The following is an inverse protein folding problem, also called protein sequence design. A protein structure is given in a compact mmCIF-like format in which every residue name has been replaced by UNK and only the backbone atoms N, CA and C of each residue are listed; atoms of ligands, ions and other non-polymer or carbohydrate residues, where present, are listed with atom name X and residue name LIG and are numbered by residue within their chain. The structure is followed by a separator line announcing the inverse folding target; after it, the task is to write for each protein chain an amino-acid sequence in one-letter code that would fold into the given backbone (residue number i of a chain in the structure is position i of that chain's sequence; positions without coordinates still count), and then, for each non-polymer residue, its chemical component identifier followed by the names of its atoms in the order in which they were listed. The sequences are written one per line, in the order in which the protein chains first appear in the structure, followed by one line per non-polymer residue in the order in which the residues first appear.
data_IF_264000179772
#
_entry.id   IF_264000179772
#
_cell.length_a   1.000
_cell.length_b   1.000
_cell.length_c   1.000
_cell.angle_alpha   90.00
_cell.angle_beta   90.00
_cell.angle_gamma   90.00
#
_symmetry.space_group_name_H-M   'P 1'
#
loop_
_entity.id
_entity.type
_entity.pdbx_description
1 polymer ?
#
# COMPACT_ATOMS: atom_id res chain seq x y z
N UNK A 1 7.57 -22.64 -11.04
CA UNK A 1 8.07 -22.60 -12.85
C UNK A 1 8.79 -23.64 -13.26
N UNK A 2 8.57 -24.30 -14.81
CA UNK A 2 8.94 -25.48 -15.14
C UNK A 2 10.13 -24.71 -16.31
N UNK A 3 11.45 -25.03 -16.23
CA UNK A 3 11.87 -24.34 -17.85
C UNK A 3 11.56 -23.01 -18.11
N UNK A 4 11.83 -22.16 -17.15
CA UNK A 4 11.63 -20.57 -17.35
C UNK A 4 10.18 -20.48 -17.43
N UNK A 5 9.13 -21.14 -17.70
CA UNK A 5 7.71 -20.65 -17.90
C UNK A 5 7.41 -20.88 -16.35
N UNK A 6 5.97 -19.79 -16.23
CA UNK A 6 5.01 -20.46 -14.99
C UNK A 6 3.98 -21.42 -15.79
N UNK A 7 3.78 -22.16 -14.64
CA UNK A 7 3.01 -23.69 -14.94
C UNK A 7 1.92 -23.52 -13.94
N UNK A 8 1.76 -22.80 -13.15
CA UNK A 8 0.50 -22.84 -11.96
C UNK A 8 0.70 -21.83 -11.11
N UNK A 9 0.55 -22.29 -9.36
CA UNK A 9 0.27 -21.65 -8.45
C UNK A 9 0.06 -22.67 -7.18
N UNK A 10 1.15 -22.14 -6.12
CA UNK A 10 0.94 -23.23 -5.12
C UNK A 10 0.93 -22.42 -3.74
N UNK A 11 0.37 -22.17 -2.49
CA UNK A 11 -0.01 -21.81 -1.28
C UNK A 11 -0.24 -22.69 -0.52
N UNK A 12 -1.08 -21.94 1.04
CA UNK A 12 -1.12 -22.48 1.78
C UNK A 12 -2.97 -22.49 2.14
N UNK A 13 -3.74 -23.39 2.45
CA UNK A 13 -5.24 -23.22 3.10
C UNK A 13 -4.64 -22.83 4.60
N UNK A 14 -5.32 -21.69 4.88
CA UNK A 14 -4.86 -21.36 6.43
C UNK A 14 -7.03 -21.48 6.82
N UNK A 15 -6.59 -21.52 8.08
CA UNK A 15 -7.39 -21.81 9.40
C UNK A 15 -9.04 -21.24 9.02
N UNK A 16 -10.32 -21.69 9.19
CA UNK A 16 -11.31 -20.90 9.13
C UNK A 16 -11.10 -19.52 9.88
N UNK A 17 -11.67 -18.43 9.69
CA UNK A 17 -11.83 -17.31 10.74
C UNK A 17 -12.98 -16.47 10.92
N UNK A 18 -13.50 -16.17 11.56
CA UNK A 18 -14.74 -15.15 11.97
C UNK A 18 -14.72 -13.89 12.86
N UNK A 19 -13.03 -13.78 12.55
CA UNK A 19 -12.75 -12.03 12.96
C UNK A 19 -13.64 -11.36 11.50
N UNK A 20 -13.77 -10.20 12.03
CA UNK A 20 -14.66 -9.04 11.93
C UNK A 20 -13.99 -8.63 11.10
N UNK A 21 -14.64 -7.44 9.65
CA UNK A 21 -13.83 -6.76 8.87
C UNK A 21 -12.46 -5.92 9.51
N UNK A 22 -11.51 -5.89 8.35
CA UNK A 22 -10.32 -5.46 8.97
C UNK A 22 -9.68 -5.87 10.25
N UNK A 23 -10.36 -6.48 10.74
CA UNK A 23 -9.38 -7.85 12.03
C UNK A 23 -8.28 -8.18 11.09
N UNK A 24 -7.27 -8.80 11.83
CA UNK A 24 -6.55 -9.92 11.57
C UNK A 24 -6.34 -11.24 11.49
N UNK A 25 -6.72 -11.64 10.42
CA UNK A 25 -7.19 -13.08 10.55
C UNK A 25 -6.01 -13.87 10.87
N UNK A 26 -6.18 -15.30 11.31
CA UNK A 26 -5.31 -16.39 11.36
C UNK A 26 -4.23 -16.34 10.47
N UNK A 27 -2.84 -16.79 10.64
CA UNK A 27 -2.21 -17.32 9.80
C UNK A 27 -1.79 -18.70 9.74
N UNK A 28 -1.99 -19.45 10.45
CA UNK A 28 -1.98 -21.02 10.79
C UNK A 28 -2.29 -21.69 9.52
N UNK A 29 -1.62 -22.11 9.10
CA UNK A 29 -2.00 -23.34 8.13
C UNK A 29 -1.97 -24.06 8.52
N UNK A 30 -3.45 -24.83 7.66
CA UNK A 30 -4.07 -26.07 7.91
C UNK A 30 -3.91 -27.21 6.50
N UNK A 31 -3.37 -26.94 5.73
CA UNK A 31 -3.10 -27.48 4.25
C UNK A 31 -2.62 -26.73 3.64
N UNK A 32 -2.05 -27.29 2.07
CA UNK A 32 -1.58 -26.87 1.07
C UNK A 32 -2.32 -27.06 -0.48
N UNK A 33 -2.45 -26.23 -1.48
CA UNK A 33 -3.17 -26.36 -2.81
C UNK A 33 -2.17 -26.38 -3.52
N UNK A 34 -2.27 -27.10 -4.98
CA UNK A 34 -1.34 -26.48 -5.80
C UNK A 34 -2.75 -26.68 -7.35
N UNK A 35 -2.70 -25.74 -8.12
CA UNK A 35 -3.01 -25.39 -9.32
C UNK A 35 -2.09 -25.48 -10.64
N UNK A 36 -2.53 -26.06 -11.42
CA UNK A 36 -1.43 -26.18 -12.51
C UNK A 36 -2.44 -25.43 -13.84
N UNK A 37 -2.08 -24.29 -14.37
CA UNK A 37 -2.66 -23.78 -15.19
C UNK A 37 -1.68 -22.61 -16.61
N UNK A 38 -2.34 -22.96 -17.66
CA UNK A 38 -1.54 -22.42 -19.20
C UNK A 38 -1.16 -20.78 -18.58
N UNK A 39 -1.87 -20.08 -17.59
CA UNK A 39 -1.77 -18.42 -17.60
C UNK A 39 -1.97 -18.38 -16.36
N UNK A 40 -1.18 -17.24 -15.81
CA UNK A 40 -1.45 -17.30 -13.67
C UNK A 40 -1.44 -15.74 -14.14
N UNK A 41 -2.49 -15.27 -13.43
CA UNK A 41 -2.68 -13.30 -13.32
C UNK A 41 -2.61 -13.29 -11.79
N UNK A 42 -1.26 -12.14 -11.19
CA UNK A 42 -1.04 -11.83 -10.38
C UNK A 42 -1.68 -10.58 -9.98
N UNK A 43 -2.94 -10.51 -9.40
CA UNK A 43 -3.83 -9.08 -9.28
C UNK A 43 -3.32 -9.37 -7.25
N UNK A 44 -2.27 -8.97 -7.00
CA UNK A 44 -2.71 -8.90 -5.55
C UNK A 44 -2.34 -7.32 -4.97
N UNK A 45 -2.51 -6.38 -5.78
CA UNK A 45 -2.64 -5.01 -4.55
C UNK A 45 -1.04 -4.75 -4.69
N UNK A 46 -0.26 -4.05 -4.14
CA UNK A 46 0.49 -2.96 -4.11
C UNK A 46 1.21 -3.24 -2.56
N UNK A 47 2.07 -2.22 -2.49
CA UNK A 47 3.09 -2.44 -0.78
C UNK A 47 2.52 -1.37 0.26
N UNK A 48 1.33 -0.50 -0.14
CA UNK A 48 0.53 0.66 0.96
C UNK A 48 0.46 -0.25 2.24
N UNK A 49 0.08 -1.13 2.47
CA UNK A 49 -0.06 -1.13 4.36
C UNK A 49 1.18 -1.59 4.94
N UNK A 50 2.37 -1.71 3.75
CA UNK A 50 3.57 -2.51 4.53
C UNK A 50 4.94 -1.14 4.20
N UNK A 51 4.53 -0.73 5.51
CA UNK A 51 6.05 0.92 5.73
C UNK A 51 7.77 0.58 5.71
N UNK A 52 7.90 -0.89 5.92
CA UNK A 52 9.18 -0.77 5.59
C UNK A 52 9.62 -1.37 4.60
N UNK A 53 8.68 -1.68 3.38
CA UNK A 53 8.96 -2.01 1.78
C UNK A 53 8.76 -0.27 1.02
N UNK A 54 7.94 0.32 2.02
CA UNK A 54 7.47 2.04 1.48
C UNK A 54 8.74 2.63 1.61
N UNK A 55 9.52 2.49 2.86
CA UNK A 55 10.89 3.05 2.61
C UNK A 55 11.63 2.29 1.97
N UNK A 56 11.99 1.26 2.09
CA UNK A 56 13.05 0.48 1.58
C UNK A 56 12.84 1.20 -0.02
N UNK A 57 12.00 1.45 -0.51
CA UNK A 57 11.27 1.85 -1.67
C UNK A 57 11.43 3.65 -2.16
N UNK A 58 11.50 4.31 -1.00
CA UNK A 58 11.32 5.73 -0.51
C UNK A 58 12.07 6.28 -1.96
N UNK A 59 11.75 7.27 -2.83
CA UNK A 59 12.22 7.73 -3.77
C UNK A 59 13.49 9.14 -3.15
N UNK A 60 14.64 9.09 -2.98
CA UNK A 60 15.76 9.40 -2.93
C UNK A 60 15.16 11.06 -2.99
N UNK A 61 14.95 11.24 -3.83
CA UNK A 61 14.56 12.52 -4.14
C UNK A 61 13.44 13.49 -3.49
N UNK A 62 12.40 12.67 -2.40
CA UNK A 62 11.77 13.03 -1.53
C UNK A 62 12.38 13.28 -0.45
N UNK A 63 13.76 12.90 -0.37
CA UNK A 63 14.23 12.97 1.00
C UNK A 63 14.15 11.55 1.71
N UNK A 64 13.99 12.15 3.28
CA UNK A 64 14.02 10.79 4.07
C UNK A 64 12.19 10.68 4.44
N UNK A 65 12.06 8.70 4.47
CA UNK A 65 10.68 9.00 4.56
C UNK A 65 9.94 9.20 5.77
N UNK A 66 9.27 9.58 6.21
CA UNK A 66 8.27 9.69 7.21
C UNK A 66 8.14 8.53 8.02
N UNK A 67 8.64 8.92 9.45
CA UNK A 67 8.95 8.75 10.82
C UNK A 67 7.60 7.70 11.09
N UNK A 68 6.31 8.74 10.98
CA UNK A 68 5.37 7.92 11.47
C UNK A 68 4.17 8.42 10.23
N UNK A 69 3.60 7.24 9.49
CA UNK A 69 2.79 7.26 8.16
C UNK A 69 1.54 6.84 8.89
N UNK A 70 0.42 6.59 8.07
CA UNK A 70 -1.17 6.47 7.78
C UNK A 70 -1.19 5.51 6.58
N UNK A 71 -2.28 4.08 6.87
CA UNK A 71 -2.53 3.32 5.56
C UNK A 71 -3.48 3.53 5.05
N UNK A 72 -3.99 4.53 4.04
CA UNK A 72 -5.13 4.35 3.06
C UNK A 72 -5.55 3.03 2.90
N UNK A 73 -4.86 1.91 2.84
CA UNK A 73 -5.54 0.55 2.27
C UNK A 73 -5.28 -0.56 3.57
N UNK A 74 -6.05 -1.60 3.37
CA UNK A 74 -6.50 -2.73 4.23
C UNK A 74 -5.05 -3.32 4.76
N UNK A 75 -4.85 -4.26 5.50
CA UNK A 75 -3.55 -4.41 5.67
C UNK A 75 -2.74 -5.95 5.27
N UNK A 76 -4.03 -6.37 4.10
CA UNK A 76 -3.19 -7.15 2.97
C UNK A 76 -2.50 -6.65 1.84
N UNK A 77 -2.81 -5.26 2.09
CA UNK A 77 -1.84 -4.56 0.75
C UNK A 77 -0.34 -4.61 1.09
N UNK A 78 0.33 -5.40 1.37
CA UNK A 78 1.36 -6.36 2.39
C UNK A 78 2.81 -6.38 1.19
N UNK A 79 2.16 -6.17 -0.45
CA UNK A 79 3.07 -6.17 -1.49
C UNK A 79 3.80 -7.86 -1.28
N UNK A 80 3.53 -8.56 -0.75
CA UNK A 80 4.32 -10.04 -0.80
C UNK A 80 4.58 -10.32 -2.27
N UNK A 81 3.68 -10.17 -3.34
CA UNK A 81 3.54 -10.80 -3.93
C UNK A 81 4.36 -10.37 -5.69
N UNK A 82 4.96 -9.16 -4.79
CA UNK A 82 5.93 -8.81 -5.57
C UNK A 82 7.04 -9.24 -5.79
N UNK A 83 7.70 -9.50 -4.57
CA UNK A 83 8.60 -10.39 -4.80
C UNK A 83 8.45 -11.73 -5.03
N UNK A 84 7.67 -12.38 -5.06
CA UNK A 84 7.43 -13.45 -4.87
C UNK A 84 7.32 -13.63 -6.87
N UNK A 85 6.52 -12.97 -7.55
CA UNK A 85 6.41 -12.37 -9.09
C UNK A 85 7.95 -12.38 -9.12
N UNK A 86 8.94 -11.75 -8.77
CA UNK A 86 10.31 -11.27 -9.22
C UNK A 86 10.87 -12.81 -9.41
N UNK A 87 10.89 -13.43 -8.10
CA UNK A 87 11.55 -14.54 -8.13
C UNK A 87 11.20 -15.75 -9.45
N UNK A 88 10.17 -16.01 -9.59
CA UNK A 88 9.43 -16.51 -10.54
C UNK A 88 9.95 -15.38 -12.03
N UNK A 89 10.51 -14.66 -12.14
CA UNK A 89 11.54 -14.03 -13.57
C UNK A 89 10.70 -12.77 -13.99
N UNK A 90 9.35 -12.40 -13.33
CA UNK A 90 8.69 -10.89 -13.63
C UNK A 90 9.82 -10.29 -13.06
N UNK A 91 9.58 -8.99 -14.13
CA UNK A 91 10.55 -7.66 -13.75
C UNK A 91 9.78 -7.13 -13.18
N UNK A 92 9.76 -6.18 -11.83
CA UNK A 92 8.94 -5.45 -11.23
C UNK A 92 9.90 -3.72 -11.87
N UNK A 93 9.37 -2.93 -12.33
CA UNK A 93 9.54 -1.40 -12.76
C UNK A 93 8.76 -0.51 -11.80
N UNK A 94 9.35 0.75 -11.76
CA UNK A 94 9.23 2.07 -11.15
C UNK A 94 9.13 1.40 -9.76
N UNK A 95 9.54 0.90 -8.70
CA UNK A 95 9.36 0.49 -7.28
C UNK A 95 9.53 1.87 -6.46
N UNK A 96 9.95 2.76 -6.80
CA UNK A 96 9.91 4.29 -6.15
C UNK A 96 9.13 5.11 -6.42
N UNK A 97 7.89 5.01 -7.84
CA UNK A 97 6.66 5.35 -8.06
C UNK A 97 5.26 5.04 -6.75
N UNK A 98 5.00 5.64 -5.51
CA UNK A 98 3.97 5.71 -4.55
C UNK A 98 2.91 6.21 -4.69
N UNK A 99 1.69 6.39 -4.59
CA UNK A 99 0.95 7.52 -4.53
C UNK A 99 0.29 7.43 -3.23
N UNK A 100 1.12 8.69 -1.88
CA UNK A 100 1.26 9.14 -1.30
C UNK A 100 -0.04 10.31 -1.32
N UNK A 101 -0.92 10.48 -0.23
CA UNK A 101 -1.68 11.54 -0.54
C UNK A 101 -1.25 12.62 1.14
N UNK A 102 -1.06 13.81 0.76
CA UNK A 102 -0.42 14.36 1.86
C UNK A 102 -1.62 14.92 2.77
N UNK A 103 -2.87 14.85 2.00
CA UNK A 103 -4.14 15.34 2.88
C UNK A 103 -4.99 14.08 4.32
N UNK A 104 -3.75 13.06 4.33
CA UNK A 104 -4.20 11.66 5.09
C UNK A 104 -4.43 12.74 6.48
N UNK A 105 -5.63 11.90 7.19
CA UNK A 105 -5.33 12.35 8.57
C UNK A 105 -5.72 10.96 8.83
N UNK A 106 -4.74 10.60 10.46
CA UNK A 106 -5.36 9.74 10.90
C UNK A 106 -6.94 9.37 11.71
N UNK A 107 -7.49 8.14 11.22
CA UNK A 107 -8.56 7.83 11.90
C UNK A 107 -9.11 7.40 13.33
N UNK A 108 -10.04 8.49 13.70
CA UNK A 108 -10.50 7.89 15.18
C UNK A 108 -10.92 6.65 15.65
N UNK A 109 -11.70 5.94 14.34
CA UNK A 109 -12.05 4.31 14.73
C UNK A 109 -11.75 3.75 13.61
N UNK A 110 -10.45 3.50 13.60
CA UNK A 110 -9.60 2.39 12.19
C UNK A 110 -10.26 1.38 12.27
N UNK A 111 -10.38 1.17 10.54
CA UNK A 111 -11.46 -0.47 10.48
C UNK A 111 -9.93 -1.21 10.44
N UNK A 112 -8.82 -1.06 10.07
CA UNK A 112 -7.25 -1.61 10.55
C UNK A 112 -6.48 -1.08 11.22
N UNK A 113 -5.09 -1.61 11.95
CA UNK A 113 -4.74 -1.04 12.89
C UNK A 113 -3.96 1.01 12.48
N UNK A 114 -3.76 0.49 11.59
CA UNK A 114 -2.94 2.06 10.68
C UNK A 114 -4.19 2.70 9.68
N UNK A 115 -5.38 2.43 9.72
CA UNK A 115 -6.37 3.19 8.79
C UNK A 115 -6.15 4.52 9.20
N UNK A 116 -5.85 5.31 8.01
CA UNK A 116 -5.94 6.84 7.48
C UNK A 116 -7.04 7.24 6.57
N UNK A 117 -7.46 8.32 6.93
CA UNK A 117 -8.75 8.90 5.65
C UNK A 117 -8.17 9.60 5.30
N UNK A 118 -7.85 9.72 3.78
CA UNK A 118 -7.81 10.89 2.19
C UNK A 118 -9.07 12.00 2.53
N UNK A 119 -9.00 13.13 2.76
CA UNK A 119 -10.16 13.70 2.77
C UNK A 119 -9.85 14.22 1.25
N UNK A 120 -10.82 13.93 0.14
CA UNK A 120 -10.87 15.02 -1.15
C UNK A 120 -11.39 16.15 -1.07
N UNK A 121 -11.38 17.33 -1.49
CA UNK A 121 -11.48 18.50 -0.97
C UNK A 121 -12.54 18.82 -1.95
N UNK A 122 -13.51 19.88 -1.25
CA UNK A 122 -14.57 20.87 -2.38
C UNK A 122 -13.83 21.95 -2.56
N UNK A 123 -14.27 22.23 -3.83
CA UNK A 123 -14.05 23.48 -4.97
C UNK A 123 -13.29 24.52 -4.31
N UNK A 124 -13.32 24.57 -2.66
CA UNK A 124 -13.58 26.14 -2.01
C UNK A 124 -12.63 25.44 -0.93
N UNK A 125 -12.63 24.42 -0.59
CA UNK A 125 -11.96 23.95 0.91
C UNK A 125 -10.49 25.20 1.25
N UNK A 126 -10.49 25.55 2.35
CA UNK A 126 -9.16 26.62 3.06
C UNK A 126 -8.63 25.39 3.35
N UNK A 127 -7.01 25.24 3.09
CA UNK A 127 -6.24 24.51 4.26
C UNK A 127 -4.88 25.31 4.69
N UNK A 128 -5.20 25.01 5.91
CA UNK A 128 -4.06 25.88 7.08
C UNK A 128 -3.32 24.76 7.85
N UNK A 129 -1.96 25.81 7.88
CA UNK A 129 -0.95 24.57 8.89
C UNK A 129 -1.68 24.92 10.36
N UNK A 130 -0.38 24.32 11.42
CA UNK A 130 -0.71 24.41 12.67
C UNK A 130 -1.09 25.35 13.35
N UNK A 131 -0.28 26.61 12.29
CA UNK A 131 -0.83 28.07 12.61
C UNK A 131 -1.33 28.94 12.46
N UNK A 132 -2.05 28.22 11.72
CA UNK A 132 -3.38 28.99 11.40
C UNK A 132 -2.91 30.00 9.51
N UNK A 133 -1.94 29.77 9.00
CA UNK A 133 -1.76 29.99 8.27
C UNK A 133 -1.81 28.95 7.08
N UNK A 134 -2.32 29.77 5.54
CA UNK A 134 -2.78 28.83 4.49
C UNK A 134 -1.38 28.59 3.88
N UNK A 135 -1.61 27.14 3.13
CA UNK A 135 -0.58 26.35 2.65
C UNK A 135 -0.13 27.43 1.37
N UNK A 136 0.77 27.56 1.24
CA UNK A 136 1.42 28.76 0.36
C UNK A 136 0.79 27.72 -1.13
N UNK A 137 0.41 28.22 -2.00
CA UNK A 137 0.38 27.50 -3.69
C UNK A 137 1.68 27.20 -4.29
N UNK A 138 2.02 25.82 -4.69
CA UNK A 138 0.41 25.53 -5.37
C UNK A 138 -0.11 24.09 -4.39
N UNK A 139 0.70 24.43 -2.87
CA UNK A 139 0.45 22.90 -2.19
C UNK A 139 -1.67 23.42 -1.55
N UNK A 140 -2.57 23.37 -2.51
CA UNK A 140 -3.66 23.01 -2.37
C UNK A 140 -3.91 21.48 -2.19
N UNK A 141 -5.00 20.86 -0.91
CA UNK A 141 -5.38 19.49 -1.07
C UNK A 141 -6.20 19.47 -2.22
N UNK A 142 -5.74 17.94 -3.16
CA UNK A 142 -6.32 17.69 -4.33
C UNK A 142 -5.93 18.15 -5.37
N UNK A 143 -4.97 18.97 -4.79
CA UNK A 143 -4.23 19.86 -6.57
C UNK A 143 -2.64 19.25 -6.77
N UNK A 144 -1.67 19.45 -6.10
CA UNK A 144 -0.15 19.26 -6.28
C UNK A 144 0.79 18.15 -5.38
N UNK A 145 -0.16 16.67 -4.74
CA UNK A 145 0.89 15.82 -4.19
C UNK A 145 1.68 15.86 -4.40
N UNK A 146 2.64 16.10 -5.63
CA UNK A 146 4.14 15.38 -5.52
C UNK A 146 4.60 16.83 -4.64
N UNK A 147 4.49 17.68 -5.52
CA UNK A 147 5.09 18.79 -4.71
C UNK A 147 4.85 19.75 -3.46
N UNK A 148 3.50 18.54 -3.10
CA UNK A 148 3.47 19.00 -1.10
C UNK A 148 4.11 18.28 -0.87
N UNK A 149 4.32 16.47 -1.44
CA UNK A 149 5.44 15.60 -0.34
C UNK A 149 6.98 16.63 -0.50
N UNK A 150 7.57 17.25 -1.22
CA UNK A 150 8.78 18.17 -1.42
C UNK A 150 8.83 18.76 -0.93
N UNK A 151 7.66 19.54 0.19
CA UNK A 151 8.05 20.72 1.01
C UNK A 151 7.96 20.18 2.32
#
# INVERSE_FOLDING_TARGET
TQDGAVVGVSGAILEESNVKRGEDSSRVAIGEFTFEAESVLVSSGGIGANFDLIRQNWPSRLGQAPKKMISGVPAHVDGRMLAITEKAGGRIVNRDRMWHYTEGLKNWNPVWSNHGIRILPGPSSIWLDARGQRLPAPNFPGFDTLGTLET
#
